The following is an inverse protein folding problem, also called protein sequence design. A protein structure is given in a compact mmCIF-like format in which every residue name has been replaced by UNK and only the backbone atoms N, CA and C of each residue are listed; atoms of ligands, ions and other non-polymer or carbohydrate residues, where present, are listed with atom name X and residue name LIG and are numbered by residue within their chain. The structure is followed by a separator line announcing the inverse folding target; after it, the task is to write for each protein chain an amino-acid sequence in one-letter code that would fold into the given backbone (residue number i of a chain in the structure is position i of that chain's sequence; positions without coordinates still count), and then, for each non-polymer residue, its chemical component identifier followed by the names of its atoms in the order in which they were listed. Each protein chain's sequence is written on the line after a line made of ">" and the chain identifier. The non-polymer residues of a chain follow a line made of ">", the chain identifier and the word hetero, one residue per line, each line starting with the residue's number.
data_IF_408294181910
#
_entry.id   IF_408294181910
#
_cell.length_a   1.000
_cell.length_b   1.000
_cell.length_c   1.000
_cell.angle_alpha   90.00
_cell.angle_beta   90.00
_cell.angle_gamma   90.00
#
_symmetry.space_group_name_H-M   'P 1'
#
loop_
_entity.id
_entity.type
_entity.pdbx_description
1 polymer ?
#
# COMPACT_ATOMS: atom_id res chain seq x y z
N UNK A 1 14.48 -6.89 34.85
CA UNK A 1 15.58 -5.54 34.81
C UNK A 1 14.45 -5.06 34.02
N UNK A 2 13.44 -3.75 34.80
CA UNK A 2 12.31 -3.09 34.01
C UNK A 2 12.82 -2.36 33.38
N UNK A 3 12.77 -1.88 32.25
CA UNK A 3 13.28 -0.79 31.26
C UNK A 3 12.62 0.57 31.76
N UNK A 4 13.30 1.59 31.30
CA UNK A 4 13.16 3.21 31.49
C UNK A 4 11.65 3.34 31.16
N UNK A 5 10.53 3.75 31.61
CA UNK A 5 9.40 4.42 30.62
C UNK A 5 9.25 5.25 29.25
N UNK A 6 10.69 6.09 29.86
CA UNK A 6 11.04 6.87 28.36
C UNK A 6 11.46 6.12 27.31
N UNK A 7 12.62 4.69 27.94
CA UNK A 7 12.76 4.23 27.04
C UNK A 7 12.27 2.78 25.98
N UNK A 8 11.10 3.16 26.82
CA UNK A 8 9.78 2.03 26.03
C UNK A 8 9.18 2.91 25.11
N UNK A 9 9.00 4.44 25.30
CA UNK A 9 8.37 5.22 24.81
C UNK A 9 8.88 5.58 23.39
N UNK A 10 10.06 5.69 23.36
CA UNK A 10 11.22 5.66 22.92
C UNK A 10 10.97 4.74 21.58
N UNK A 11 11.49 4.03 21.88
CA UNK A 11 11.24 2.56 20.78
C UNK A 11 9.92 2.13 20.00
N UNK A 12 8.63 2.75 21.06
CA UNK A 12 7.32 2.85 20.03
C UNK A 12 7.11 3.63 18.97
N UNK A 13 7.75 4.86 19.53
CA UNK A 13 7.83 6.19 18.70
C UNK A 13 8.51 6.66 17.43
N UNK A 14 10.13 5.93 17.65
CA UNK A 14 10.76 6.13 16.60
C UNK A 14 11.02 6.50 14.96
N UNK A 15 9.32 5.60 14.64
CA UNK A 15 9.16 5.82 13.21
C UNK A 15 7.86 6.46 12.58
N UNK A 16 7.05 6.91 14.28
CA UNK A 16 5.88 7.78 13.91
C UNK A 16 6.02 9.36 13.95
N UNK A 17 7.11 9.93 13.92
CA UNK A 17 7.43 11.63 13.94
C UNK A 17 7.80 11.93 12.63
N UNK A 18 7.58 11.34 11.34
CA UNK A 18 8.00 11.69 10.31
C UNK A 18 6.46 12.14 9.89
N UNK A 19 6.25 13.37 9.44
CA UNK A 19 5.09 13.95 9.16
C UNK A 19 4.01 13.53 8.10
N UNK A 20 3.04 13.41 8.38
CA UNK A 20 1.68 12.87 7.33
C UNK A 20 1.84 14.02 5.86
N UNK A 21 2.26 13.02 4.98
CA UNK A 21 2.44 13.45 3.53
C UNK A 21 1.77 14.44 3.30
N UNK A 22 2.43 15.32 2.91
CA UNK A 22 1.64 16.71 2.50
C UNK A 22 1.25 16.09 0.87
N UNK A 23 -0.06 16.41 0.79
CA UNK A 23 -0.37 16.56 -0.73
C UNK A 23 0.48 16.63 -1.79
N UNK A 24 0.59 16.41 -2.82
CA UNK A 24 1.31 16.61 -3.93
C UNK A 24 0.19 17.95 -5.11
N UNK A 25 0.90 18.19 -5.46
CA UNK A 25 0.27 19.05 -6.89
C UNK A 25 0.87 18.06 -7.74
N UNK A 26 -0.81 18.02 -8.77
CA UNK A 26 -0.48 17.33 -9.95
C UNK A 26 -1.58 18.19 -10.72
N UNK A 27 -0.93 17.98 -12.30
CA UNK A 27 -1.66 18.94 -13.35
C UNK A 27 -2.77 17.81 -14.55
N UNK A 28 -3.78 18.56 -14.55
CA UNK A 28 -4.61 18.65 -15.55
C UNK A 28 -4.67 19.36 -16.82
N UNK A 29 -4.81 18.86 -18.16
CA UNK A 29 -4.77 19.59 -19.12
C UNK A 29 -5.84 20.44 -19.33
N UNK A 30 -5.89 21.91 -19.02
CA UNK A 30 -6.56 23.21 -19.09
C UNK A 30 -7.71 22.49 -20.57
N UNK A 31 -8.93 22.99 -19.98
CA UNK A 31 -9.78 22.58 -21.50
C UNK A 31 -11.28 24.19 -21.03
N UNK A 32 -11.12 25.30 -21.78
CA UNK A 32 -10.10 25.34 -23.25
C UNK A 32 -8.60 25.66 -23.25
N UNK A 33 -7.88 25.03 -24.20
CA UNK A 33 -6.85 25.68 -23.84
C UNK A 33 -5.85 26.86 -24.18
N UNK A 34 -5.33 27.47 -23.33
CA UNK A 34 -5.02 29.43 -23.87
C UNK A 34 -4.79 29.74 -25.33
N UNK A 35 -5.42 30.47 -25.55
CA UNK A 35 -5.26 31.62 -27.02
C UNK A 35 -3.27 31.79 -26.96
N UNK A 36 -3.42 31.95 -28.30
CA UNK A 36 -1.16 31.36 -28.35
C UNK A 36 -0.87 30.93 -27.54
N UNK A 37 -0.96 29.52 -27.39
CA UNK A 37 0.37 28.81 -26.55
C UNK A 37 0.43 28.46 -27.72
N UNK A 38 2.05 28.53 -27.28
CA UNK A 38 2.85 28.40 -28.74
C UNK A 38 3.48 26.53 -28.09
N UNK A 39 3.20 25.71 -29.06
CA UNK A 39 2.81 24.07 -29.26
C UNK A 39 4.59 23.98 -29.80
N UNK A 40 5.30 23.53 -29.15
CA UNK A 40 6.58 22.83 -29.72
C UNK A 40 6.25 21.57 -28.98
N UNK A 41 7.24 20.91 -30.01
CA UNK A 41 6.82 18.84 -30.29
C UNK A 41 6.85 18.46 -28.42
N UNK A 42 8.12 19.25 -27.78
CA UNK A 42 8.06 18.66 -26.43
C UNK A 42 6.90 19.39 -25.54
N UNK A 43 6.14 20.07 -25.54
CA UNK A 43 4.57 20.63 -25.01
C UNK A 43 3.50 19.92 -25.39
N UNK A 44 3.52 19.24 -26.55
CA UNK A 44 2.73 18.31 -27.50
C UNK A 44 2.57 16.97 -26.43
N UNK A 45 3.79 16.51 -26.52
CA UNK A 45 3.92 15.40 -25.51
C UNK A 45 3.32 15.32 -24.13
N UNK A 46 3.83 16.20 -23.57
CA UNK A 46 2.89 16.65 -22.23
C UNK A 46 1.38 16.67 -22.37
N UNK A 47 0.69 17.65 -23.36
CA UNK A 47 -0.17 17.90 -23.45
C UNK A 47 -0.95 16.39 -23.78
N UNK A 48 -0.34 15.66 -24.71
CA UNK A 48 -0.67 14.05 -25.25
C UNK A 48 -0.66 12.76 -23.90
N UNK A 49 -0.20 13.26 -22.88
CA UNK A 49 -0.34 12.35 -21.80
C UNK A 49 -1.08 12.58 -20.82
N UNK A 50 -2.12 14.20 -20.99
CA UNK A 50 -3.00 14.37 -20.27
C UNK A 50 -4.79 14.62 -20.68
N UNK A 51 -4.46 14.18 -22.39
CA UNK A 51 -5.20 14.34 -23.30
C UNK A 51 -6.66 12.47 -22.28
N UNK A 52 -5.97 11.65 -21.50
CA UNK A 52 -6.82 10.61 -20.79
C UNK A 52 -7.45 11.59 -19.29
N UNK A 53 -7.64 12.13 -19.30
CA UNK A 53 -8.12 13.31 -17.86
C UNK A 53 -7.58 12.64 -16.77
N UNK A 54 -6.32 12.15 -16.75
CA UNK A 54 -5.97 11.84 -15.72
C UNK A 54 -4.68 12.71 -14.94
N UNK A 55 -4.55 13.36 -13.53
CA UNK A 55 -4.15 14.34 -13.23
C UNK A 55 -2.65 13.66 -12.45
N UNK A 56 -1.32 14.08 -13.32
CA UNK A 56 -0.17 13.61 -13.10
C UNK A 56 0.97 14.61 -12.10
N UNK A 57 1.75 14.46 -11.65
CA UNK A 57 2.74 15.42 -11.12
C UNK A 57 3.50 15.55 -12.40
N UNK A 58 4.53 16.76 -11.71
CA UNK A 58 6.05 17.28 -12.83
C UNK A 58 6.64 16.25 -13.05
N UNK A 59 6.97 15.25 -11.97
CA UNK A 59 8.04 14.28 -12.09
C UNK A 59 7.55 13.45 -13.36
N UNK A 60 6.32 12.98 -13.11
CA UNK A 60 5.77 11.78 -14.01
C UNK A 60 5.72 12.23 -15.35
N UNK A 61 5.02 13.60 -15.76
CA UNK A 61 4.61 14.03 -16.51
C UNK A 61 6.37 14.21 -17.77
N UNK A 62 7.38 14.79 -16.51
CA UNK A 62 8.27 15.17 -17.24
C UNK A 62 9.59 13.66 -17.44
N UNK A 63 9.34 13.10 -16.83
CA UNK A 63 9.68 10.91 -17.03
C UNK A 63 9.15 10.87 -18.47
N UNK A 64 7.63 10.51 -18.06
CA UNK A 64 6.85 9.89 -19.57
C UNK A 64 6.99 10.50 -20.44
N UNK A 65 7.41 11.80 -21.11
CA UNK A 65 7.32 12.92 -22.27
C UNK A 65 8.69 13.01 -22.37
N UNK A 66 9.56 12.62 -21.80
CA UNK A 66 10.94 12.55 -21.74
C UNK A 66 11.81 13.74 -21.86
N UNK A 67 11.02 14.68 -21.07
CA UNK A 67 11.24 16.40 -21.33
C UNK A 67 11.82 16.80 -19.75
N UNK A 68 12.57 17.61 -20.21
CA UNK A 68 12.83 18.69 -18.45
C UNK A 68 11.54 19.00 -17.99
N UNK A 69 12.17 19.08 -16.53
CA UNK A 69 10.38 19.70 -15.72
C UNK A 69 10.35 21.15 -16.28
N UNK A 70 10.91 21.68 -16.80
CA UNK A 70 11.00 22.94 -17.08
C UNK A 70 9.84 23.53 -17.76
N UNK A 71 9.43 22.71 -19.07
CA UNK A 71 9.13 22.44 -19.88
C UNK A 71 6.95 22.52 -19.57
N UNK A 72 7.25 21.62 -18.19
CA UNK A 72 5.37 21.11 -17.29
C UNK A 72 5.49 22.69 -16.72
N UNK A 73 6.51 23.21 -16.32
CA UNK A 73 6.40 24.00 -15.75
C UNK A 73 5.76 25.25 -16.24
N UNK A 74 6.49 25.60 -17.79
CA UNK A 74 6.06 26.44 -18.56
C UNK A 74 4.66 25.94 -19.42
N UNK A 75 4.45 25.16 -19.13
CA UNK A 75 2.61 25.22 -19.31
C UNK A 75 2.00 25.36 -18.48
N UNK A 76 2.53 24.80 -17.47
CA UNK A 76 1.41 25.78 -16.06
C UNK A 76 1.36 27.02 -16.13
N UNK A 77 2.64 28.02 -16.28
CA UNK A 77 3.03 29.36 -16.10
C UNK A 77 2.17 29.98 -17.71
N UNK A 78 1.77 29.16 -18.48
CA UNK A 78 1.50 29.56 -19.25
C UNK A 78 -0.33 29.42 -19.46
N UNK A 79 -1.30 28.88 -18.13
CA UNK A 79 -2.02 28.64 -18.07
C UNK A 79 -2.35 27.09 -18.84
N UNK A 80 -2.08 26.47 -19.78
CA UNK A 80 -2.55 25.38 -20.10
C UNK A 80 -2.44 23.75 -19.49
N UNK A 81 -1.91 24.11 -17.99
CA UNK A 81 -2.17 23.27 -17.03
C UNK A 81 -2.95 24.08 -16.12
N UNK A 82 -4.00 23.02 -15.41
CA UNK A 82 -4.87 23.22 -13.84
C UNK A 82 -4.29 22.10 -12.81
N UNK A 83 -3.88 23.28 -11.86
CA UNK A 83 -3.49 22.34 -10.14
C UNK A 83 -4.46 21.77 -10.38
N UNK A 84 -4.30 20.43 -9.75
CA UNK A 84 -5.05 19.77 -8.43
C UNK A 84 -4.30 19.04 -7.50
N UNK A 85 -5.10 19.08 -6.45
CA UNK A 85 -4.64 18.32 -5.46
C UNK A 85 -4.20 16.57 -5.36
N UNK A 86 -3.77 16.36 -5.43
CA UNK A 86 -3.26 14.57 -5.49
C UNK A 86 -3.38 14.41 -4.07
N UNK A 87 -4.02 13.43 -3.79
CA UNK A 87 -4.13 12.20 -2.70
C UNK A 87 -2.46 11.57 -2.53
N UNK A 88 -1.83 11.76 -1.21
CA UNK A 88 -0.77 10.55 -1.12
C UNK A 88 -0.79 9.69 -1.84
N UNK A 89 0.19 8.77 -2.57
CA UNK A 89 -0.29 8.00 -3.26
C UNK A 89 -0.27 6.82 -2.46
N UNK A 90 -0.64 5.79 -2.66
CA UNK A 90 -0.86 4.72 -1.77
C UNK A 90 0.32 4.29 -1.75
N UNK A 91 0.94 3.63 -0.86
CA UNK A 91 2.41 2.77 -1.04
C UNK A 91 2.49 1.47 -1.47
N UNK A 92 0.93 0.93 -0.94
CA UNK A 92 0.94 -0.57 -1.54
C UNK A 92 -0.55 -0.54 -2.12
N UNK A 93 -0.81 -1.40 -3.05
CA UNK A 93 -2.09 -1.71 -3.56
C UNK A 93 -2.91 -2.48 -2.69
N UNK A 94 -3.85 -2.45 -3.05
CA UNK A 94 -5.03 -3.05 -1.81
C UNK A 94 -5.40 -4.38 -1.91
N UNK A 95 -5.37 -5.02 -1.34
CA UNK A 95 -5.49 -6.96 -0.96
C UNK A 95 -7.08 -6.93 -1.78
N UNK A 96 -7.82 -7.66 -3.11
CA UNK A 96 -8.69 -8.24 -3.05
C UNK A 96 -9.60 -9.26 -1.89
N UNK A 97 -10.14 -9.21 -1.01
CA UNK A 97 -10.93 -10.77 -0.62
C UNK A 97 -10.94 -11.82 -1.34
N UNK A 98 -11.92 -11.07 -2.35
CA UNK A 98 -12.55 -12.28 -3.36
C UNK A 98 -11.77 -12.78 -4.64
N UNK A 99 -9.83 -12.17 -4.22
CA UNK A 99 -9.22 -12.80 -5.69
C UNK A 99 -9.16 -14.16 -5.81
N UNK A 100 -8.81 -15.27 -5.11
CA UNK A 100 -9.02 -16.89 -5.22
C UNK A 100 -9.08 -17.27 -4.12
N UNK A 101 -10.43 -17.37 -3.58
CA UNK A 101 -11.14 -17.97 -2.78
C UNK A 101 -10.59 -19.69 -2.66
N UNK A 102 -10.30 -19.74 -1.40
CA UNK A 102 -9.86 -21.41 -1.01
C UNK A 102 -10.84 -22.50 -1.02
N UNK A 103 -10.75 -23.39 -1.23
CA UNK A 103 -11.64 -24.25 -1.05
C UNK A 103 -11.49 -25.10 0.28
N UNK A 104 -12.53 -24.88 1.13
CA UNK A 104 -12.46 -25.58 2.63
C UNK A 104 -13.45 -26.45 2.92
N UNK A 105 -13.10 -27.59 3.62
CA UNK A 105 -14.00 -28.98 3.88
C UNK A 105 -14.09 -29.52 5.47
N UNK A 106 -14.86 -29.69 5.86
CA UNK A 106 -14.92 -30.18 7.30
C UNK A 106 -14.29 -29.50 8.20
N UNK A 107 -13.51 -29.92 8.88
CA UNK A 107 -13.48 -29.12 10.32
C UNK A 107 -12.19 -27.82 9.92
N UNK A 108 -11.84 -27.85 8.90
CA UNK A 108 -11.07 -26.24 8.50
C UNK A 108 -12.16 -25.36 7.90
N UNK A 109 -13.49 -25.88 7.27
CA UNK A 109 -14.71 -24.97 7.14
C UNK A 109 -15.35 -24.69 8.42
N UNK A 110 -15.54 -25.12 9.18
CA UNK A 110 -16.11 -24.90 10.65
C UNK A 110 -15.43 -23.86 11.48
N UNK A 111 -13.84 -24.56 11.30
CA UNK A 111 -12.77 -23.46 11.88
C UNK A 111 -12.58 -22.27 11.28
N UNK A 112 -13.16 -21.87 9.88
CA UNK A 112 -13.12 -20.48 9.52
C UNK A 112 -14.32 -19.78 9.77
N UNK A 113 -15.40 -20.57 9.61
CA UNK A 113 -16.77 -20.04 10.04
C UNK A 113 -16.63 -19.38 11.48
N UNK A 114 -16.23 -19.99 12.69
CA UNK A 114 -15.91 -19.47 13.79
C UNK A 114 -15.20 -18.64 14.12
N UNK A 115 -14.28 -18.63 13.12
CA UNK A 115 -13.19 -17.47 12.86
C UNK A 115 -13.69 -16.55 12.59
N UNK A 116 -13.89 -16.28 11.40
CA UNK A 116 -14.73 -15.44 10.34
C UNK A 116 -16.29 -14.63 11.42
N UNK A 117 -16.86 -15.19 11.78
CA UNK A 117 -18.11 -15.06 12.69
C UNK A 117 -17.59 -13.96 14.08
N UNK A 118 -15.78 -14.58 14.82
CA UNK A 118 -15.54 -13.77 15.83
C UNK A 118 -14.98 -12.63 15.38
N UNK A 119 -14.86 -12.30 14.14
CA UNK A 119 -14.16 -11.48 13.49
C UNK A 119 -15.12 -10.47 12.74
N UNK A 120 -16.24 -10.75 12.80
CA UNK A 120 -17.65 -10.24 12.08
C UNK A 120 -18.43 -9.43 13.44
N UNK A 121 -18.35 -9.63 15.27
CA UNK A 121 -18.76 -9.71 15.65
C UNK A 121 -18.48 -8.56 16.41
N UNK A 122 -16.85 -8.34 16.41
CA UNK A 122 -15.65 -7.09 16.32
C UNK A 122 -15.06 -7.81 17.85
N UNK A 123 -15.11 -6.60 18.86
CA UNK A 123 -14.37 -6.89 20.05
C UNK A 123 -13.51 -6.78 20.18
N UNK A 124 -12.79 -7.42 21.37
CA UNK A 124 -11.72 -8.16 21.91
C UNK A 124 -12.13 -9.17 22.34
N UNK A 125 -11.19 -10.52 21.35
CA UNK A 125 -11.62 -12.04 21.09
C UNK A 125 -10.48 -12.55 21.25
N UNK A 126 -10.05 -13.46 21.62
CA UNK A 126 -9.18 -14.77 21.36
C UNK A 126 -9.04 -16.07 20.87
N UNK A 127 -8.66 -15.96 19.75
CA UNK A 127 -8.90 -17.96 19.62
C UNK A 127 -7.87 -18.73 19.29
N UNK A 128 -7.59 -19.70 19.54
CA UNK A 128 -6.48 -20.85 19.75
C UNK A 128 -6.74 -21.58 18.40
N UNK A 129 -5.70 -21.57 17.45
CA UNK A 129 -6.44 -22.30 16.46
C UNK A 129 -4.75 -23.71 16.86
N UNK A 130 -5.54 -25.05 16.78
CA UNK A 130 -5.09 -25.84 17.25
C UNK A 130 -5.22 -26.47 15.76
N UNK A 131 -3.68 -27.95 15.34
CA UNK A 131 -3.73 -28.24 14.67
C UNK A 131 -2.21 -28.65 13.98
N UNK A 132 -2.18 -29.78 13.46
CA UNK A 132 -1.10 -30.13 13.21
C UNK A 132 -0.38 -29.51 11.69
N UNK A 133 1.03 -29.50 11.52
CA UNK A 133 1.64 -29.40 10.45
C UNK A 133 0.98 -29.84 9.25
N UNK A 134 0.89 -28.93 8.24
CA UNK A 134 -0.17 -29.15 6.75
C UNK A 134 -1.65 -29.34 6.81
N UNK A 135 -2.28 -29.00 8.34
CA UNK A 135 -3.70 -29.25 8.72
C UNK A 135 -4.66 -27.81 8.06
N UNK A 136 -3.91 -26.96 7.27
CA UNK A 136 -4.57 -26.08 6.21
C UNK A 136 -4.60 -24.64 7.42
N UNK A 137 -3.99 -24.79 8.51
CA UNK A 137 -4.12 -23.67 9.23
C UNK A 137 -3.83 -22.15 8.95
N UNK A 138 -2.85 -22.11 7.47
CA UNK A 138 -2.57 -21.00 7.18
C UNK A 138 -3.72 -20.54 6.29
N UNK A 139 -4.56 -21.64 5.59
CA UNK A 139 -6.03 -20.83 4.64
C UNK A 139 -6.98 -20.42 5.99
N UNK A 140 -7.23 -20.86 6.93
CA UNK A 140 -7.93 -20.10 8.33
C UNK A 140 -7.79 -18.85 8.13
N UNK A 141 -6.32 -18.37 8.56
CA UNK A 141 -5.50 -17.59 9.12
C UNK A 141 -5.63 -16.14 7.66
N UNK A 142 -5.82 -17.00 6.45
CA UNK A 142 -6.24 -16.09 5.33
C UNK A 142 -7.34 -15.57 5.07
N UNK A 143 -8.47 -16.75 5.41
CA UNK A 143 -9.43 -16.26 5.48
C UNK A 143 -10.32 -15.41 6.70
N UNK A 144 -9.68 -15.36 8.03
CA UNK A 144 -9.85 -14.28 9.16
C UNK A 144 -9.54 -13.01 8.66
N UNK A 145 -8.01 -13.03 7.70
CA UNK A 145 -7.63 -11.64 7.17
C UNK A 145 -9.12 -11.15 6.02
N UNK A 146 -9.33 -11.96 4.96
CA UNK A 146 -10.72 -11.76 4.05
C UNK A 146 -11.71 -11.13 5.07
N UNK A 147 -12.00 -11.53 5.83
CA UNK A 147 -13.09 -11.33 6.95
C UNK A 147 -12.98 -9.56 7.19
N UNK A 148 -11.88 -10.01 7.67
CA UNK A 148 -11.10 -8.60 8.56
C UNK A 148 -11.00 -7.16 7.03
N UNK A 149 -10.61 -7.32 6.28
CA UNK A 149 -10.31 -6.43 4.72
C UNK A 149 -11.81 -6.55 4.19
N UNK A 150 -13.00 -7.19 4.33
CA UNK A 150 -14.32 -7.09 3.97
C UNK A 150 -14.94 -5.73 4.75
N UNK A 151 -14.35 -5.82 6.01
CA UNK A 151 -15.06 -4.22 6.32
C UNK A 151 -13.91 -3.62 6.46
N UNK A 152 -13.25 -3.07 5.56
CA UNK A 152 -12.35 -2.19 5.55
C UNK A 152 -11.14 -1.94 6.72
N UNK A 153 -11.05 -3.25 7.42
CA UNK A 153 -9.98 -2.98 8.46
C UNK A 153 -8.87 -3.98 8.16
N UNK A 154 -7.74 -2.86 8.99
CA UNK A 154 -6.34 -3.79 8.60
C UNK A 154 -6.13 -4.93 8.99
N UNK A 155 -5.17 -6.21 8.99
CA UNK A 155 -4.48 -7.14 9.83
C UNK A 155 -3.49 -6.79 9.98
N UNK A 156 -2.66 -7.40 11.14
CA UNK A 156 -1.64 -7.50 11.61
C UNK A 156 -0.89 -9.19 11.85
N UNK A 157 -0.10 -9.11 10.83
CA UNK A 157 0.49 -11.05 11.15
C UNK A 157 1.76 -10.77 11.79
N UNK A 158 2.45 -11.44 12.39
CA UNK A 158 3.71 -11.62 12.89
C UNK A 158 3.95 -13.01 12.78
N UNK A 159 4.89 -13.13 12.72
CA UNK A 159 5.87 -14.39 11.73
C UNK A 159 6.98 -14.82 12.66
N UNK A 160 7.39 -15.99 13.27
CA UNK A 160 8.83 -16.48 13.32
C UNK A 160 9.46 -16.61 12.33
N UNK A 161 10.94 -15.37 12.10
CA UNK A 161 11.85 -15.66 11.25
C UNK A 161 11.94 -15.86 9.78
N UNK A 162 13.03 -15.36 8.93
CA UNK A 162 12.84 -15.24 7.71
C UNK A 162 12.13 -15.99 6.56
N UNK A 163 12.41 -17.47 7.06
CA UNK A 163 12.45 -18.57 6.41
C UNK A 163 10.88 -18.09 6.30
N UNK A 164 9.85 -18.25 6.72
CA UNK A 164 8.75 -18.10 6.97
C UNK A 164 7.81 -17.49 6.28
N UNK A 165 8.73 -16.27 5.91
CA UNK A 165 8.11 -14.98 5.30
C UNK A 165 8.07 -15.31 3.69
N UNK A 166 9.08 -15.95 3.41
CA UNK A 166 8.56 -15.83 1.87
C UNK A 166 7.74 -17.05 0.88
N UNK A 167 7.06 -17.83 2.14
CA UNK A 167 6.31 -18.71 1.70
C UNK A 167 4.94 -18.12 2.21
N UNK A 168 5.37 -16.92 3.06
CA UNK A 168 3.85 -16.31 3.73
C UNK A 168 3.52 -15.39 2.60
N UNK A 169 4.31 -15.13 2.10
CA UNK A 169 4.13 -13.34 0.66
C UNK A 169 3.64 -14.40 -0.52
N UNK A 170 4.25 -15.14 -0.75
CA UNK A 170 3.62 -15.96 -1.88
C UNK A 170 1.45 -16.65 -2.19
N UNK A 171 1.97 -17.12 -0.85
CA UNK A 171 0.33 -17.80 -0.19
C UNK A 171 -0.76 -16.20 -0.48
N UNK A 172 -0.33 -15.06 1.03
CA UNK A 172 -0.94 -13.87 0.82
C UNK A 172 -1.28 -13.25 -1.00
N UNK A 173 -0.06 -13.17 -1.53
CA UNK A 173 -0.19 -12.39 -3.06
C UNK A 173 -0.91 -13.60 -3.79
N UNK A 174 -1.36 -15.02 -3.69
CA UNK A 174 -1.85 -15.69 -4.72
C UNK A 174 -3.32 -15.41 -4.03
N UNK A 175 -3.29 -15.46 -2.61
CA UNK A 175 -4.96 -14.85 -2.18
C UNK A 175 -5.73 -13.47 -2.47
N UNK A 176 -4.83 -12.84 -2.29
CA UNK A 176 -5.22 -11.24 -2.26
C UNK A 176 -4.54 -10.84 -3.69
N UNK A 177 -3.82 -10.86 -4.52
CA UNK A 177 -3.83 -10.15 -5.63
C UNK A 177 -2.67 -9.46 -5.80
N UNK A 178 -2.17 -9.12 -4.26
CA UNK A 178 -1.10 -8.01 -4.54
C UNK A 178 -0.56 -8.67 -3.34
N UNK A 179 1.02 -8.30 -2.99
CA UNK A 179 1.85 -8.15 -1.72
C UNK A 179 1.68 -7.35 -0.92
N UNK A 180 1.67 -7.66 0.78
CA UNK A 180 1.47 -7.97 1.90
C UNK A 180 2.11 -6.35 2.20
N UNK A 181 2.24 -5.08 2.72
CA UNK A 181 3.30 -4.79 3.40
C UNK A 181 3.79 -5.26 4.72
N UNK A 182 5.80 -5.11 3.86
CA UNK A 182 5.99 -5.89 5.37
C UNK A 182 7.33 -4.78 5.76
N UNK A 183 7.18 -5.27 7.42
CA UNK A 183 8.42 -4.13 8.13
C UNK A 183 9.42 -5.93 8.97
N UNK A 184 10.75 -5.29 8.86
CA UNK A 184 11.70 -6.46 9.03
C UNK A 184 12.47 -5.13 9.90
N UNK A 185 13.75 -6.24 10.54
CA UNK A 185 14.45 -4.98 10.96
C UNK A 185 15.16 -4.38 10.58
N UNK A 186 15.58 -4.84 9.38
CA UNK A 186 16.89 -4.72 8.53
C UNK A 186 16.12 -3.31 7.44
N UNK A 187 14.84 -2.80 7.66
CA UNK A 187 14.13 -2.02 6.63
C UNK A 187 14.88 0.03 7.09
N UNK A 188 15.94 -0.33 6.31
CA UNK A 188 16.91 1.01 6.34
C UNK A 188 17.45 1.03 4.91
N UNK A 189 17.38 0.75 3.97
CA UNK A 189 18.20 1.32 3.23
C UNK A 189 16.99 1.07 1.53
N UNK A 190 16.73 1.98 1.07
CA UNK A 190 15.77 2.26 -0.26
C UNK A 190 16.49 1.01 -1.04
N UNK A 191 15.54 -0.28 -1.53
CA UNK A 191 16.32 -0.67 -2.67
C UNK A 191 15.25 -0.34 -4.40
N UNK A 192 16.21 -0.16 -4.89
CA UNK A 192 15.34 1.09 -6.03
C UNK A 192 14.89 0.03 -6.95
N UNK A 193 13.73 -0.19 -6.76
CA UNK A 193 12.20 -0.64 -8.38
C UNK A 193 12.01 0.37 -8.21
N UNK A 194 11.89 1.53 -9.17
CA UNK A 194 10.74 2.36 -10.08
C UNK A 194 9.62 2.50 -9.38
N UNK A 195 9.10 3.40 -8.42
CA UNK A 195 7.95 3.27 -7.86
C UNK A 195 8.31 4.08 -6.04
N UNK A 196 7.79 5.38 -6.41
CA UNK A 196 8.05 6.16 -5.22
C UNK A 196 7.91 5.40 -4.04
N UNK A 197 8.41 5.71 -2.48
CA UNK A 197 7.73 4.91 -1.36
C UNK A 197 7.43 6.11 -0.87
N UNK A 198 6.01 6.92 -0.81
CA UNK A 198 6.06 8.00 0.41
C UNK A 198 6.17 7.05 1.88
N UNK A 199 6.95 8.16 3.04
CA UNK A 199 6.75 7.76 4.02
C UNK A 199 5.65 8.02 4.63
N UNK A 200 4.30 7.51 4.83
CA UNK A 200 3.66 7.32 5.93
C UNK A 200 3.57 5.81 5.47
N UNK A 201 2.57 5.61 7.09
CA UNK A 201 1.90 4.21 7.44
C UNK A 201 0.37 4.49 7.65
N UNK A 202 -0.59 4.74 6.35
CA UNK A 202 -1.38 4.38 6.47
C UNK A 202 -1.91 3.12 4.82
N UNK A 203 -1.25 2.41 5.42
CA UNK A 203 -1.93 0.91 4.36
C UNK A 203 -1.67 -0.23 5.23
N UNK A 204 -3.34 -0.68 4.72
CA UNK A 204 -4.14 -2.30 4.48
C UNK A 204 -3.39 -3.18 5.18
N UNK A 205 -2.01 -3.51 5.65
CA UNK A 205 -1.25 -4.83 5.76
C UNK A 205 0.05 -4.72 6.36
N UNK A 206 0.06 -5.41 8.27
CA UNK A 206 1.39 -5.32 8.51
C UNK A 206 2.21 -6.73 8.39
N UNK A 207 2.93 -7.31 8.31
CA UNK A 207 3.86 -8.23 8.32
C UNK A 207 5.09 -7.58 9.17
N UNK A 208 5.14 -7.88 10.30
CA UNK A 208 5.97 -7.97 11.78
C UNK A 208 7.10 -8.69 11.53
N UNK A 209 8.32 -8.55 11.29
CA UNK A 209 9.40 -9.74 11.24
C UNK A 209 10.27 -9.06 12.33
N UNK A 210 10.32 -9.81 13.19
CA UNK A 210 11.53 -9.74 14.76
C UNK A 210 13.02 -10.15 14.17
N UNK A 211 13.97 -9.49 13.79
CA UNK A 211 15.04 -9.83 13.99
C UNK A 211 15.41 -10.01 15.35
N UNK A 212 16.20 -10.66 15.60
CA UNK A 212 17.29 -10.94 16.95
C UNK A 212 18.11 -10.34 16.37
#
# INVERSE_FOLDING_TARGET
>A
TLSAPGMVLAMTLRLHMRGVPTPSTGWLAASPQPDGLRLTPARQKVLTLLADGTARTTTDLATAAGVGPGVVKGLADAGALTPVPLGPERAFAAPDPFHNLPVLEGAQAEATDALRQTVAEGGFSVTLLEGVTGSGKTEIYLEAIAACLEQGKQALVLLPEIALSAQWMERFTRRFGTQPAIWHSEVGQPRPHHGHIPRTVDDTFFLLEQGF
#
